data_IF_381401771202
#
_entry.id   IF_381401771202
#
_cell.length_a   1.000
_cell.length_b   1.000
_cell.length_c   1.000
_cell.angle_alpha   90.00
_cell.angle_beta   90.00
_cell.angle_gamma   90.00
#
_symmetry.space_group_name_H-M   'P 1'
#
loop_
_entity.id
_entity.type
_entity.pdbx_description
1 polymer ?
#
# COMPACT_ATOMS: atom_id res chain seq x y z
N UNK A 1 7.69 19.66 -8.31
CA UNK A 1 7.65 17.98 -8.17
C UNK A 1 5.75 17.58 -7.92
N UNK A 2 5.34 16.66 -8.98
CA UNK A 2 4.02 16.37 -8.99
C UNK A 2 3.86 15.48 -8.07
N UNK A 3 1.88 15.29 -7.18
CA UNK A 3 2.25 13.99 -5.95
C UNK A 3 0.69 13.93 -6.39
N UNK A 4 0.73 12.57 -6.31
CA UNK A 4 -0.97 12.17 -6.29
C UNK A 4 -1.34 11.86 -4.77
N UNK A 5 -2.55 12.03 -4.16
CA UNK A 5 -3.15 12.34 -2.82
C UNK A 5 -4.61 11.80 -3.22
N UNK A 6 -4.49 10.28 -2.74
CA UNK A 6 -6.18 9.82 -2.93
C UNK A 6 -6.97 9.85 -1.71
N UNK A 7 -8.05 10.77 -1.82
CA UNK A 7 -9.01 10.21 -0.73
C UNK A 7 -10.24 9.65 -0.57
N UNK A 8 -10.61 8.40 0.37
CA UNK A 8 -12.01 7.76 -0.07
C UNK A 8 -13.02 8.33 0.98
N UNK A 9 -13.87 8.02 0.35
CA UNK A 9 -15.23 8.91 0.65
C UNK A 9 -16.21 8.51 1.58
N UNK A 10 -15.67 6.94 2.37
CA UNK A 10 -15.46 6.51 3.64
C UNK A 10 -14.42 5.28 4.36
N UNK A 11 -14.52 5.50 5.61
CA UNK A 11 -13.12 4.51 6.52
C UNK A 11 -13.51 3.16 6.16
N UNK A 12 -12.94 2.21 6.08
CA UNK A 12 -13.04 0.64 5.86
C UNK A 12 -11.89 0.16 5.55
N UNK A 13 -12.16 -1.19 5.85
CA UNK A 13 -11.48 -2.37 5.09
C UNK A 13 -11.39 -2.67 3.50
N UNK A 14 -12.82 -1.83 2.83
CA UNK A 14 -13.02 -1.87 1.26
C UNK A 14 -11.58 -1.27 1.20
N UNK A 15 -10.97 -0.13 1.60
CA UNK A 15 -9.71 0.67 1.09
C UNK A 15 -8.44 0.05 0.56
N UNK A 16 -8.33 -0.76 1.75
CA UNK A 16 -7.12 -1.71 1.96
C UNK A 16 -6.59 -1.99 0.68
N UNK A 17 -6.78 -2.47 -0.26
CA UNK A 17 -6.30 -2.84 -1.77
C UNK A 17 -5.97 -1.65 -2.05
N UNK A 18 -6.68 -0.36 -2.62
CA UNK A 18 -6.50 0.43 -3.30
C UNK A 18 -5.20 1.44 -2.21
N UNK A 19 -5.14 1.01 -0.91
CA UNK A 19 -4.21 2.03 -0.26
C UNK A 19 -2.65 1.45 -0.26
N UNK A 20 -2.75 0.11 -0.32
CA UNK A 20 -1.69 -0.66 -0.77
C UNK A 20 -0.70 -0.41 -2.19
N UNK A 21 -1.60 -0.63 -2.86
CA UNK A 21 -1.33 -0.23 -4.39
C UNK A 21 -0.85 1.54 -4.42
N UNK A 22 -1.25 2.50 -4.12
CA UNK A 22 -1.10 3.41 -3.93
C UNK A 22 0.31 4.02 -3.22
N UNK A 23 0.42 3.26 -1.93
CA UNK A 23 1.89 3.26 -0.90
C UNK A 23 3.10 2.59 -1.50
N UNK A 24 2.35 1.19 -2.44
CA UNK A 24 3.93 0.94 -3.39
C UNK A 24 4.24 1.69 -4.44
N UNK A 25 3.38 2.60 -5.26
CA UNK A 25 3.90 3.07 -5.96
C UNK A 25 4.52 4.44 -5.92
N UNK A 26 4.20 5.03 -4.94
CA UNK A 26 4.13 6.23 -4.32
C UNK A 26 6.10 5.52 -3.37
N UNK A 27 6.38 4.52 -3.09
CA UNK A 27 7.61 4.01 -2.65
C UNK A 27 8.25 4.07 -3.81
N UNK A 28 7.80 3.02 -5.03
CA UNK A 28 8.76 2.80 -6.19
C UNK A 28 9.29 4.15 -6.62
N UNK A 29 8.09 5.05 -6.84
CA UNK A 29 8.90 6.68 -7.14
C UNK A 29 9.88 7.16 -6.53
N UNK A 30 9.89 7.02 -5.36
CA UNK A 30 10.58 7.37 -4.28
C UNK A 30 12.00 6.73 -4.02
N UNK A 31 11.96 5.33 -4.82
CA UNK A 31 13.34 5.00 -4.16
C UNK A 31 13.09 4.28 -2.72
N UNK A 32 11.91 4.22 -2.15
CA UNK A 32 12.21 3.29 -1.14
C UNK A 32 11.52 1.94 -0.75
N UNK A 33 12.69 1.54 0.14
CA UNK A 33 12.78 -0.08 0.15
C UNK A 33 11.56 -0.90 0.78
N UNK A 34 11.35 0.07 2.00
CA UNK A 34 10.75 -0.41 2.82
C UNK A 34 9.89 -0.07 3.14
N UNK A 35 8.62 -0.68 3.57
CA UNK A 35 7.56 -0.32 3.76
C UNK A 35 6.60 -1.06 5.10
N UNK A 36 6.12 -0.13 6.23
CA UNK A 36 5.83 -0.73 7.23
C UNK A 36 3.98 -1.00 6.81
N UNK A 37 4.09 -2.07 7.67
CA UNK A 37 2.05 -2.51 7.68
C UNK A 37 2.02 -2.67 8.89
N UNK A 38 0.63 -2.07 8.81
CA UNK A 38 0.06 -1.90 10.09
C UNK A 38 -1.02 -3.33 10.26
N UNK A 39 -0.64 -4.07 10.90
CA UNK A 39 -1.83 -5.20 10.71
C UNK A 39 -1.79 -6.36 12.01
N UNK A 40 -2.88 -6.51 12.70
CA UNK A 40 -3.52 -7.39 14.04
C UNK A 40 -3.32 -8.51 13.28
N UNK A 41 -4.53 -8.92 12.75
CA UNK A 41 -4.95 -10.39 12.19
C UNK A 41 -3.69 -10.83 11.30
N UNK A 42 -2.82 -10.15 10.53
CA UNK A 42 -1.64 -10.51 9.71
C UNK A 42 -2.39 -10.48 8.16
N UNK A 43 -3.65 -9.95 8.23
CA UNK A 43 -4.53 -10.35 6.92
C UNK A 43 -3.64 -9.26 5.94
N UNK A 44 -3.77 -8.18 6.80
CA UNK A 44 -3.30 -6.78 5.86
C UNK A 44 -1.76 -7.01 4.94
N UNK A 45 -0.95 -7.74 6.40
CA UNK A 45 0.55 -8.02 5.86
C UNK A 45 0.25 -8.82 4.93
N UNK A 46 -0.24 -9.82 4.87
CA UNK A 46 -0.38 -11.09 3.69
C UNK A 46 -0.49 -10.49 2.11
N UNK A 47 -1.87 -9.40 2.51
CA UNK A 47 -2.22 -8.63 0.97
C UNK A 47 -1.29 -8.03 0.41
N UNK A 48 -0.17 -7.24 1.40
CA UNK A 48 0.81 -6.16 0.84
C UNK A 48 2.00 -7.31 0.45
N UNK A 49 2.27 -8.74 1.13
CA UNK A 49 3.03 -9.77 0.24
C UNK A 49 3.06 -10.22 -1.38
N UNK A 50 1.60 -10.22 -1.41
CA UNK A 50 0.90 -10.38 -2.49
C UNK A 50 0.97 -9.56 -3.62
N UNK A 51 0.49 -8.50 -3.40
CA UNK A 51 0.89 -7.13 -3.81
C UNK A 51 2.33 -7.12 -4.54
N UNK A 52 3.40 -7.08 -3.42
CA UNK A 52 4.59 -7.08 -3.94
C UNK A 52 5.75 -8.14 -4.34
N UNK A 53 4.86 -9.48 -4.52
CA UNK A 53 5.26 -10.65 -4.88
C UNK A 53 5.62 -10.43 -6.79
N UNK A 54 6.88 -10.74 -7.20
CA UNK A 54 7.63 -10.42 -8.15
C UNK A 54 8.04 -8.81 -8.37
N UNK A 55 7.89 -7.93 -7.72
CA UNK A 55 8.69 -7.08 -7.14
C UNK A 55 10.52 -7.59 -6.56
N UNK A 56 11.23 -7.62 -8.18
CA UNK A 56 12.62 -7.37 -7.91
C UNK A 56 13.04 -6.58 -8.06
#
# INVERSE_FOLDING_TARGET
>A
MKRTTVYFQKPGKENTDETLKVAIEAARERGIDVIIVSSTTGKTGLQAMELLRGSD
#
